data_IF_345234434082
#
_entry.id   IF_345234434082
#
_cell.length_a   1.000
_cell.length_b   1.000
_cell.length_c   1.000
_cell.angle_alpha   90.00
_cell.angle_beta   90.00
_cell.angle_gamma   90.00
#
_symmetry.space_group_name_H-M   'P 1'
#
loop_
_entity.id
_entity.type
_entity.pdbx_description
1 polymer ?
#
# COMPACT_ATOMS: atom_id res chain seq x y z
N UNK A 1 -25.70 -3.43 -7.53
CA UNK A 1 -24.91 -2.68 -8.47
C UNK A 1 -23.72 -1.80 -7.95
N UNK A 2 -22.69 -1.49 -8.27
CA UNK A 2 -21.51 -0.61 -7.42
C UNK A 2 -22.23 1.14 -7.86
N UNK A 3 -22.00 1.70 -6.48
CA UNK A 3 -22.56 3.12 -6.71
C UNK A 3 -21.87 3.78 -7.44
N UNK A 4 -21.68 5.26 -8.20
CA UNK A 4 -20.52 6.12 -8.69
C UNK A 4 -19.63 6.16 -7.48
N UNK A 5 -18.74 6.07 -7.78
CA UNK A 5 -17.24 6.17 -7.30
C UNK A 5 -16.29 6.68 -7.84
N UNK A 6 -15.59 7.88 -7.68
CA UNK A 6 -14.54 8.68 -8.25
C UNK A 6 -13.59 9.01 -7.18
N UNK A 7 -11.94 8.17 -7.80
CA UNK A 7 -11.29 8.32 -6.95
C UNK A 7 -10.23 9.86 -7.55
N UNK A 8 -9.67 10.61 -6.53
CA UNK A 8 -9.12 11.86 -6.70
C UNK A 8 -7.48 11.02 -7.33
N UNK A 9 -6.72 11.62 -8.24
CA UNK A 9 -5.16 11.80 -7.75
C UNK A 9 -4.95 11.54 -6.80
N UNK A 10 -4.21 10.85 -6.18
CA UNK A 10 -3.81 10.45 -4.80
C UNK A 10 -2.39 11.48 -4.46
N UNK A 11 -2.11 11.80 -3.31
CA UNK A 11 -1.27 12.99 -2.04
C UNK A 11 -0.14 11.59 -2.10
N UNK A 12 1.16 11.84 -1.83
CA UNK A 12 1.73 11.03 -1.07
C UNK A 12 3.29 11.56 -0.59
N UNK A 13 3.74 11.19 0.71
CA UNK A 13 5.02 11.70 1.66
C UNK A 13 5.50 10.52 2.12
N UNK A 14 6.76 11.40 1.89
CA UNK A 14 7.85 10.50 2.27
C UNK A 14 8.37 10.86 3.62
N UNK A 15 8.40 10.14 4.86
CA UNK A 15 9.39 10.56 6.04
C UNK A 15 11.12 10.61 5.85
N UNK A 16 11.40 11.53 6.63
CA UNK A 16 12.69 11.43 6.70
C UNK A 16 13.89 11.19 5.77
N UNK A 17 14.63 10.53 5.53
CA UNK A 17 15.91 10.36 4.50
C UNK A 17 15.95 9.03 3.74
N UNK A 18 16.07 8.79 2.48
CA UNK A 18 16.21 7.12 2.04
C UNK A 18 17.59 6.66 2.98
N UNK A 19 17.17 5.65 2.81
CA UNK A 19 18.16 4.37 3.60
C UNK A 19 18.75 3.54 2.06
N UNK A 20 19.88 3.35 2.07
CA UNK A 20 20.11 2.17 0.69
C UNK A 20 20.86 0.92 1.30
N UNK A 21 20.96 -0.19 0.65
CA UNK A 21 20.90 -1.24 1.35
C UNK A 21 22.06 -1.49 2.05
N UNK A 22 22.83 -0.48 1.42
CA UNK A 22 24.68 -0.94 2.58
C UNK A 22 24.33 -0.18 3.70
N UNK A 23 23.52 0.73 4.24
CA UNK A 23 23.11 1.06 5.08
C UNK A 23 22.01 0.88 6.16
N UNK A 24 21.45 -0.21 5.47
CA UNK A 24 20.59 -1.35 6.32
C UNK A 24 21.18 -2.52 6.58
N UNK A 25 22.39 -2.92 5.77
CA UNK A 25 23.26 -4.07 6.23
C UNK A 25 23.92 -3.59 7.30
N UNK A 26 25.08 -2.45 7.13
CA UNK A 26 25.43 -1.93 8.77
C UNK A 26 24.64 -1.66 9.63
N UNK A 27 23.46 -1.34 9.34
CA UNK A 27 22.56 -1.53 10.90
C UNK A 27 22.37 -3.15 11.61
N UNK A 28 22.44 -3.82 10.70
CA UNK A 28 22.34 -5.30 11.10
C UNK A 28 23.53 -5.82 11.41
N UNK A 29 24.73 -5.54 10.91
CA UNK A 29 26.16 -5.74 11.09
C UNK A 29 26.35 -5.39 12.84
N UNK A 30 26.47 -3.83 13.10
CA UNK A 30 25.98 -3.22 14.28
C UNK A 30 25.80 -3.96 15.22
N UNK A 31 24.45 -4.66 15.20
CA UNK A 31 23.73 -5.59 16.06
C UNK A 31 24.02 -7.22 15.93
N UNK A 32 24.75 -7.53 15.33
CA UNK A 32 25.43 -8.91 15.31
C UNK A 32 26.29 -9.03 16.72
N UNK A 33 26.41 -10.29 17.22
CA UNK A 33 26.91 -10.53 17.92
C UNK A 33 28.15 -11.70 17.82
N UNK A 34 28.02 -12.63 16.64
CA UNK A 34 28.83 -13.63 16.34
C UNK A 34 29.98 -13.16 15.91
N UNK A 35 31.28 -14.59 15.23
CA UNK A 35 32.11 -13.71 14.73
C UNK A 35 31.89 -13.62 13.70
N UNK A 36 33.15 -13.29 12.70
CA UNK A 36 33.16 -12.52 11.41
C UNK A 36 32.97 -13.13 10.23
N UNK A 37 33.39 -15.10 10.22
CA UNK A 37 33.25 -15.68 9.65
C UNK A 37 31.90 -16.01 9.47
N UNK A 38 30.98 -15.76 10.63
CA UNK A 38 29.65 -16.57 10.58
C UNK A 38 28.62 -15.13 10.23
N UNK A 39 29.81 -14.04 10.25
CA UNK A 39 28.59 -12.71 9.62
C UNK A 39 28.12 -13.27 7.84
N UNK A 40 29.35 -13.40 7.40
CA UNK A 40 29.71 -13.54 5.99
C UNK A 40 28.74 -14.36 5.13
N UNK A 41 27.91 -15.60 5.64
CA UNK A 41 26.27 -16.13 5.20
C UNK A 41 24.78 -15.28 5.29
N UNK A 42 25.60 -14.91 6.31
CA UNK A 42 23.89 -13.76 6.39
C UNK A 42 24.06 -12.44 5.88
N UNK A 43 25.23 -11.88 5.40
CA UNK A 43 25.69 -10.56 4.40
C UNK A 43 24.82 -10.95 3.23
N UNK A 44 25.33 -12.11 3.06
CA UNK A 44 25.33 -12.66 1.27
C UNK A 44 23.67 -13.12 1.21
N UNK A 45 23.02 -13.68 1.73
CA UNK A 45 21.83 -13.81 2.04
C UNK A 45 20.71 -12.54 2.01
N UNK A 46 21.52 -11.54 2.87
CA UNK A 46 20.70 -10.08 3.13
C UNK A 46 20.76 -10.08 1.85
N UNK A 47 22.01 -9.63 1.06
CA UNK A 47 22.25 -8.83 -0.37
C UNK A 47 21.44 -10.14 -1.49
N UNK A 48 21.12 -11.20 -1.28
CA UNK A 48 20.73 -11.92 -2.42
C UNK A 48 19.38 -11.84 -2.37
N UNK A 49 18.44 -11.71 -0.97
CA UNK A 49 17.24 -11.14 -1.02
C UNK A 49 16.89 -9.49 -1.57
N UNK A 50 17.60 -8.55 -1.29
CA UNK A 50 17.41 -7.41 -1.97
C UNK A 50 17.48 -7.20 -3.17
N UNK A 51 18.45 -8.10 -3.75
CA UNK A 51 18.58 -8.16 -5.34
C UNK A 51 17.41 -8.82 -6.03
N UNK A 52 17.38 -10.06 -5.26
CA UNK A 52 15.49 -10.72 -5.91
C UNK A 52 14.33 -10.08 -5.62
N UNK A 53 14.52 -9.16 -5.16
CA UNK A 53 13.09 -8.03 -4.63
C UNK A 53 13.62 -6.64 -5.56
N UNK A 54 14.61 -6.90 -6.35
CA UNK A 54 15.30 -5.39 -6.68
C UNK A 54 14.97 -3.83 -5.93
N UNK A 55 15.39 -4.41 -4.49
CA UNK A 55 15.20 -3.64 -3.33
C UNK A 55 16.32 -2.62 -3.37
N UNK A 56 16.03 -1.52 -3.18
CA UNK A 56 17.30 -0.33 -3.22
C UNK A 56 17.68 0.50 -2.44
N UNK A 57 16.51 1.82 -2.39
CA UNK A 57 16.14 2.75 -1.66
C UNK A 57 14.88 2.28 -1.06
N UNK A 58 14.82 3.01 0.53
CA UNK A 58 13.83 2.45 1.64
C UNK A 58 13.55 3.95 2.09
N UNK A 59 12.74 4.74 2.70
CA UNK A 59 12.60 5.48 3.44
C UNK A 59 12.02 5.22 4.86
N UNK A 60 13.04 6.04 5.76
CA UNK A 60 12.66 5.76 7.30
C UNK A 60 12.14 6.94 7.64
N UNK A 61 11.57 7.09 8.67
CA UNK A 61 11.39 8.29 9.98
C UNK A 61 12.29 8.33 10.71
N UNK A 62 13.21 9.76 10.51
CA UNK A 62 14.24 9.99 11.73
C UNK A 62 13.48 11.00 12.81
N UNK A 63 11.81 11.28 13.18
CA UNK A 63 11.10 11.65 14.04
C UNK A 63 10.46 10.62 14.79
N UNK A 64 11.37 10.27 15.74
CA UNK A 64 10.53 9.01 16.62
C UNK A 64 9.29 9.96 17.30
N UNK A 65 8.53 10.73 17.43
CA UNK A 65 7.51 11.54 17.76
C UNK A 65 6.69 11.73 16.65
N UNK A 66 6.83 11.32 15.54
CA UNK A 66 5.80 11.12 14.31
C UNK A 66 4.98 9.83 14.17
N UNK A 67 3.68 10.36 14.93
CA UNK A 67 2.66 9.17 14.51
C UNK A 67 2.11 8.72 13.30
N UNK A 68 1.45 7.51 13.19
CA UNK A 68 0.64 7.44 11.90
C UNK A 68 -0.32 8.42 11.39
N UNK A 69 -1.20 8.76 12.21
CA UNK A 69 -1.96 9.72 12.24
C UNK A 69 -1.33 11.18 11.30
N UNK A 70 -0.28 11.47 12.35
CA UNK A 70 0.25 12.61 11.84
C UNK A 70 0.92 12.00 10.44
N UNK A 71 1.30 11.60 10.24
CA UNK A 71 1.76 11.29 8.87
C UNK A 71 0.48 11.24 8.04
N UNK A 72 -0.37 10.53 7.97
CA UNK A 72 -1.39 10.35 7.31
C UNK A 72 -2.02 11.72 6.82
N UNK A 73 -2.17 12.59 8.17
CA UNK A 73 -3.05 13.94 8.04
C UNK A 73 -1.92 14.34 7.12
N UNK A 74 -1.06 14.52 6.90
CA UNK A 74 0.34 15.19 6.06
C UNK A 74 -0.53 15.23 4.63
N UNK A 75 -0.39 13.65 4.22
CA UNK A 75 -0.59 13.42 2.78
C UNK A 75 -2.37 13.57 2.76
N UNK A 76 -2.99 13.71 3.32
CA UNK A 76 -4.80 13.74 3.54
C UNK A 76 -4.85 15.73 3.19
N UNK A 77 -4.03 16.10 3.91
CA UNK A 77 -3.83 17.79 3.72
C UNK A 77 -3.27 18.21 2.26
N UNK A 78 -2.69 17.72 1.88
CA UNK A 78 -1.70 17.82 0.44
C UNK A 78 -2.79 17.26 -0.56
N UNK A 79 -3.79 16.54 -0.58
CA UNK A 79 -4.78 15.61 -1.17
C UNK A 79 -5.96 16.70 -1.09
N UNK A 80 -6.38 17.35 0.01
CA UNK A 80 -7.66 18.12 0.26
C UNK A 80 -6.86 19.23 -0.42
N UNK A 81 -5.78 20.04 -0.82
CA UNK A 81 -5.56 21.14 -0.91
C UNK A 81 -5.69 21.04 -2.79
N UNK A 82 -4.69 19.62 -3.30
CA UNK A 82 -4.73 19.68 -4.60
C UNK A 82 -6.02 19.77 -4.99
N UNK A 83 -6.94 19.37 -4.59
CA UNK A 83 -8.18 19.00 -5.23
C UNK A 83 -9.20 20.12 -4.75
N UNK A 84 -8.85 21.13 -3.95
CA UNK A 84 -9.60 21.94 -3.90
C UNK A 84 -10.93 21.93 -2.86
N UNK A 85 -10.66 20.69 -1.79
CA UNK A 85 -11.67 20.37 -0.68
C UNK A 85 -11.51 20.85 0.31
N UNK A 86 -12.76 21.39 1.33
CA UNK A 86 -12.18 22.05 2.47
C UNK A 86 -12.31 20.58 3.70
N UNK A 87 -11.54 20.57 4.47
CA UNK A 87 -11.50 19.10 5.49
C UNK A 87 -12.89 19.61 6.41
N UNK A 88 -13.79 20.63 6.37
CA UNK A 88 -15.13 20.66 6.51
C UNK A 88 -16.42 20.37 5.97
N UNK A 89 -16.05 19.92 4.33
CA UNK A 89 -16.71 19.03 3.65
C UNK A 89 -16.74 17.75 3.11
N UNK A 90 -15.40 16.83 4.01
CA UNK A 90 -15.98 15.73 4.15
C UNK A 90 -17.12 14.94 4.85
N UNK A 91 -17.15 14.01 4.57
CA UNK A 91 -18.60 13.41 5.70
C UNK A 91 -17.92 11.88 5.72
N UNK A 92 -16.95 11.46 5.36
CA UNK A 92 -16.59 9.87 5.99
C UNK A 92 -15.09 10.19 5.65
N UNK A 93 -14.13 9.67 6.60
CA UNK A 93 -12.65 9.51 6.99
C UNK A 93 -12.43 8.17 7.22
N UNK A 94 -11.96 7.15 6.53
CA UNK A 94 -11.39 6.22 6.71
C UNK A 94 -10.02 5.94 6.74
N UNK A 95 -9.49 5.45 7.64
CA UNK A 95 -8.04 4.92 7.92
C UNK A 95 -7.90 4.10 7.50
N UNK A 96 -6.92 3.15 6.55
CA UNK A 96 -6.43 1.80 6.26
C UNK A 96 -5.25 1.54 6.46
N UNK A 97 -4.41 2.33 6.99
CA UNK A 97 -3.05 1.72 7.39
C UNK A 97 -2.91 0.50 9.01
N UNK A 98 -1.65 0.06 8.54
CA UNK A 98 -1.80 -1.23 9.62
C UNK A 98 -0.57 -0.47 10.63
N UNK A 99 -0.06 0.44 10.26
CA UNK A 99 0.65 1.14 11.64
C UNK A 99 -0.53 2.17 12.37
N UNK A 100 -0.59 2.00 13.72
CA UNK A 100 -1.10 2.89 14.74
C UNK A 100 -0.37 2.72 16.03
N UNK A 101 -0.96 3.98 16.70
CA UNK A 101 0.24 4.37 18.05
C UNK A 101 -1.19 3.53 19.43
N UNK A 102 -2.29 3.40 19.04
CA UNK A 102 -3.52 3.00 20.06
C UNK A 102 -4.59 2.14 19.30
N UNK A 103 -5.00 1.30 20.12
CA UNK A 103 -6.14 0.48 19.94
C UNK A 103 -7.10 1.37 19.73
N UNK A 104 -7.35 2.62 20.69
CA UNK A 104 -8.52 3.22 20.90
C UNK A 104 -7.86 4.68 20.74
N UNK A 105 -8.33 5.81 20.30
CA UNK A 105 -9.43 5.90 19.41
C UNK A 105 -8.97 5.41 18.12
N UNK A 106 -10.00 5.26 17.30
CA UNK A 106 -9.62 5.15 15.39
C UNK A 106 -8.46 6.20 15.27
N UNK A 107 -7.49 5.46 14.87
CA UNK A 107 -6.45 6.52 13.84
C UNK A 107 -7.16 7.72 13.01
N UNK A 108 -8.61 6.98 12.25
CA UNK A 108 -9.17 8.19 11.61
C UNK A 108 -9.09 9.47 12.23
N UNK A 109 -9.91 9.36 13.72
CA UNK A 109 -10.08 10.72 14.92
C UNK A 109 -9.04 11.56 15.02
N UNK A 110 -8.07 10.98 14.71
CA UNK A 110 -6.53 11.79 14.98
C UNK A 110 -6.73 12.58 13.71
N UNK A 111 -6.58 11.69 12.54
CA UNK A 111 -6.43 12.57 11.51
C UNK A 111 -7.61 13.44 11.34
N UNK A 112 -8.98 13.37 11.14
CA UNK A 112 -10.01 14.17 11.19
C UNK A 112 -9.75 15.78 12.38
N UNK A 113 -9.12 14.88 13.20
CA UNK A 113 -8.53 16.21 14.50
C UNK A 113 -7.94 17.17 13.90
N UNK A 114 -6.77 16.40 13.31
CA UNK A 114 -5.23 17.28 12.85
C UNK A 114 -5.72 18.51 11.82
N UNK A 115 -6.95 17.43 10.73
CA UNK A 115 -7.48 18.73 9.58
C UNK A 115 -8.02 19.86 9.72
N UNK A 116 -8.77 19.81 11.13
CA UNK A 116 -9.83 19.99 11.98
C UNK A 116 -11.00 20.17 10.75
N UNK A 117 -11.17 19.13 10.47
CA UNK A 117 -12.46 18.71 9.87
C UNK A 117 -13.71 19.07 10.97
N UNK A 118 -15.25 19.07 10.62
CA UNK A 118 -16.11 19.25 10.77
C UNK A 118 -16.21 17.97 11.82
N UNK A 119 -17.66 17.63 12.52
CA UNK A 119 -18.30 16.19 12.85
C UNK A 119 -18.64 15.47 11.88
N UNK A 120 -17.79 14.70 11.46
CA UNK A 120 -18.14 13.93 10.20
C UNK A 120 -17.97 12.25 10.86
N UNK A 121 -18.19 11.01 10.11
CA UNK A 121 -18.11 9.88 10.21
C UNK A 121 -16.59 9.65 9.93
N UNK A 122 -15.86 8.97 11.25
CA UNK A 122 -14.85 8.54 11.36
C UNK A 122 -14.59 6.66 11.36
N UNK A 123 -13.51 5.99 10.64
CA UNK A 123 -13.27 4.51 11.19
C UNK A 123 -12.11 4.06 10.43
N UNK A 124 -11.35 3.00 11.16
CA UNK A 124 -10.28 2.53 11.09
C UNK A 124 -10.66 0.95 10.24
N UNK A 125 -9.92 0.73 8.70
CA UNK A 125 -10.40 -0.73 8.28
C UNK A 125 -8.86 -1.43 8.28
N UNK A 126 -8.63 -2.81 8.90
CA UNK A 126 -7.58 -3.44 9.00
C UNK A 126 -7.59 -4.23 7.88
N UNK A 127 -6.55 -4.87 7.15
CA UNK A 127 -6.84 -5.66 6.09
C UNK A 127 -5.25 -5.63 5.78
N UNK A 128 -4.32 -5.82 6.79
CA UNK A 128 -2.77 -5.94 6.06
C UNK A 128 -2.53 -4.70 4.91
N UNK A 129 -1.70 -5.00 4.00
CA UNK A 129 -0.77 -4.50 2.83
C UNK A 129 -2.70 -4.01 2.16
N UNK A 130 -3.17 -4.92 2.10
CA UNK A 130 -4.69 -4.21 1.20
C UNK A 130 -5.76 -3.02 2.08
N UNK A 131 -5.40 -2.74 3.30
CA UNK A 131 -6.35 -2.04 3.91
C UNK A 131 -6.95 -0.85 3.04
N UNK A 132 -6.35 -0.02 2.22
CA UNK A 132 -6.71 1.27 1.16
C UNK A 132 -7.33 1.04 0.42
N UNK A 133 -6.88 -0.55 -0.45
CA UNK A 133 -8.01 -0.93 -1.40
C UNK A 133 -9.39 -1.26 -0.57
N UNK A 134 -9.27 -2.30 0.69
CA UNK A 134 -11.02 -2.49 1.23
C UNK A 134 -11.44 -1.32 1.45
N UNK A 135 -10.43 -0.29 1.91
CA UNK A 135 -11.34 1.14 2.33
C UNK A 135 -12.11 1.54 1.21
N UNK A 136 -11.97 0.80 -0.10
CA UNK A 136 -13.02 1.48 -1.09
C UNK A 136 -14.53 0.81 -0.95
N UNK A 137 -14.15 -0.80 -0.74
CA UNK A 137 -15.45 -1.34 -0.11
C UNK A 137 -16.00 -1.30 0.71
N UNK A 138 -15.44 0.07 1.62
CA UNK A 138 -16.00 0.22 2.99
C UNK A 138 -16.99 1.71 2.18
N UNK A 139 -16.21 2.38 1.90
CA UNK A 139 -16.76 4.07 0.91
C UNK A 139 -18.05 3.18 0.27
N UNK A 140 -17.71 1.96 -0.59
CA UNK A 140 -19.57 1.82 -1.43
C UNK A 140 -20.34 1.52 -0.78
N UNK A 141 -20.14 0.10 0.41
CA UNK A 141 -21.06 0.28 1.15
C UNK A 141 -21.71 1.28 1.87
N UNK A 142 -20.97 2.26 1.98
CA UNK A 142 -21.46 3.75 2.75
C UNK A 142 -22.38 4.60 1.75
N UNK A 143 -21.82 5.13 0.75
CA UNK A 143 -22.03 5.36 -0.20
C UNK A 143 -23.63 4.32 -1.18
N UNK A 144 -23.93 3.17 -0.64
CA UNK A 144 -24.65 2.40 -1.20
C UNK A 144 -26.29 2.61 -0.28
N UNK A 145 -25.61 3.17 1.40
CA UNK A 145 -26.55 3.13 2.55
C UNK A 145 -26.98 4.63 2.55
N UNK A 146 -26.35 5.58 2.21
CA UNK A 146 -26.66 6.93 3.23
C UNK A 146 -26.63 7.93 1.95
N UNK A 147 -27.30 8.58 0.97
CA UNK A 147 -27.18 9.48 -0.04
C UNK A 147 -26.34 10.74 0.39
N UNK A 148 -26.40 10.90 2.06
CA UNK A 148 -26.38 11.93 2.04
C UNK A 148 -24.28 12.09 2.07
N UNK A 149 -23.92 10.90 2.40
CA UNK A 149 -22.44 10.89 2.18
C UNK A 149 -22.17 10.81 0.54
N UNK A 150 -21.34 11.89 0.46
CA UNK A 150 -20.96 12.13 -0.88
C UNK A 150 -19.36 12.44 -1.02
N UNK A 151 -18.48 12.79 -0.20
CA UNK A 151 -17.44 12.88 -0.45
C UNK A 151 -16.33 12.09 1.06
N UNK A 152 -16.05 11.00 0.95
CA UNK A 152 -14.53 10.32 1.64
C UNK A 152 -13.43 10.83 1.44
N UNK A 153 -12.38 11.14 2.42
CA UNK A 153 -11.29 10.70 2.33
C UNK A 153 -10.76 9.11 3.02
N UNK A 154 -9.76 8.75 2.29
CA UNK A 154 -9.18 7.74 2.31
C UNK A 154 -7.52 7.54 2.75
N UNK A 155 -6.96 7.44 3.87
CA UNK A 155 -5.72 8.20 3.62
C UNK A 155 -4.95 6.52 4.88
N UNK A 156 -3.49 6.55 4.99
CA UNK A 156 -2.63 5.62 5.56
C UNK A 156 -1.76 6.66 6.10
N UNK A 157 -1.19 6.27 7.12
CA UNK A 157 0.51 6.60 6.84
C UNK A 157 1.16 5.14 7.98
N UNK A 158 2.27 4.96 7.15
CA UNK A 158 2.99 3.67 7.38
C UNK A 158 4.32 3.91 7.67
N UNK A 159 4.16 3.59 9.18
CA UNK A 159 5.58 3.92 10.01
C UNK A 159 6.29 2.22 10.43
N UNK A 160 7.30 2.12 10.12
CA UNK A 160 7.63 0.23 10.39
C UNK A 160 8.58 0.38 12.00
N UNK A 161 8.85 1.59 12.37
CA UNK A 161 9.56 1.87 13.64
C UNK A 161 10.01 0.62 14.53
N UNK A 162 9.46 0.03 15.48
CA UNK A 162 9.66 -1.08 16.10
C UNK A 162 9.24 -2.11 15.38
N UNK A 163 8.75 -2.49 14.17
CA UNK A 163 8.36 -3.30 13.31
C UNK A 163 9.81 -4.57 12.76
N UNK A 164 10.70 -3.26 12.54
CA UNK A 164 11.72 -4.07 11.63
C UNK A 164 12.71 -4.07 12.77
N UNK A 165 13.41 -5.48 13.07
CA UNK A 165 14.54 -6.18 13.44
C UNK A 165 15.67 -5.73 12.68
N UNK A 166 16.63 -5.52 13.53
CA UNK A 166 18.18 -5.61 12.68
C UNK A 166 18.72 -6.39 13.51
N UNK A 167 18.25 -7.03 14.63
CA UNK A 167 18.42 -8.34 15.33
C UNK A 167 18.80 -9.77 15.07
N UNK A 168 19.86 -9.72 13.64
CA UNK A 168 19.68 -11.06 13.12
C UNK A 168 20.63 -11.67 13.27
N UNK A 169 20.67 -12.71 13.95
CA UNK A 169 22.07 -13.66 14.41
C UNK A 169 22.73 -14.68 13.75
N UNK A 170 21.61 -15.24 12.74
CA UNK A 170 21.61 -17.12 12.08
C UNK A 170 21.16 -16.45 10.88
N UNK A 171 21.18 -17.73 9.44
CA UNK A 171 20.60 -17.89 8.63
C UNK A 171 18.99 -18.50 9.38
N UNK A 172 18.42 -18.65 10.04
CA UNK A 172 17.09 -18.61 10.53
C UNK A 172 16.67 -17.50 10.46
N UNK A 173 17.37 -16.48 11.32
CA UNK A 173 16.54 -15.14 11.42
C UNK A 173 16.72 -14.74 10.14
N UNK A 174 17.23 -14.35 9.08
CA UNK A 174 17.10 -13.99 7.69
C UNK A 174 16.25 -14.80 7.41
N UNK A 175 15.94 -16.00 7.06
CA UNK A 175 14.88 -16.60 6.81
C UNK A 175 13.15 -16.12 6.93
N UNK A 176 13.10 -15.29 8.34
CA UNK A 176 11.85 -15.17 8.90
C UNK A 176 11.92 -13.81 8.66
N UNK A 177 13.30 -12.45 9.20
CA UNK A 177 13.15 -11.60 9.31
C UNK A 177 13.58 -10.67 8.13
N UNK A 178 14.29 -11.18 7.07
CA UNK A 178 14.82 -10.39 5.90
C UNK A 178 13.05 -9.46 4.99
N UNK A 179 12.48 -9.90 5.18
CA UNK A 179 11.65 -9.32 4.60
C UNK A 179 11.10 -7.85 5.33
N UNK A 180 11.05 -7.81 6.45
CA UNK A 180 10.95 -6.65 7.30
C UNK A 180 12.35 -5.41 6.94
N UNK A 181 13.42 -6.07 6.40
CA UNK A 181 14.59 -5.24 6.27
C UNK A 181 14.54 -3.88 4.26
N UNK A 182 13.22 -4.86 3.76
CA UNK A 182 12.53 -4.15 2.90
C UNK A 182 11.66 -3.03 3.16
N UNK A 183 11.01 -2.90 4.15
CA UNK A 183 10.31 -1.79 4.57
C UNK A 183 10.12 -0.79 4.20
N UNK A 184 9.58 0.04 4.22
CA UNK A 184 10.21 1.64 3.74
C UNK A 184 8.35 2.12 4.25
N UNK A 185 8.44 3.26 5.11
CA UNK A 185 7.51 4.50 5.64
C UNK A 185 7.15 5.19 4.46
N UNK A 186 5.50 5.51 4.17
CA UNK A 186 4.59 6.31 3.51
C UNK A 186 3.30 6.85 3.82
N UNK A 187 3.45 7.76 3.84
CA UNK A 187 1.65 8.48 3.95
C UNK A 187 1.30 8.46 2.18
N UNK A 188 -0.13 7.99 2.63
CA UNK A 188 -1.17 8.19 1.59
C UNK A 188 -1.95 8.82 1.70
N UNK A 189 -2.97 9.16 0.71
CA UNK A 189 -4.61 9.48 0.46
C UNK A 189 -5.10 10.39 -0.55
N UNK A 190 -6.27 9.69 -0.65
CA UNK A 190 -7.39 10.25 -1.76
C UNK A 190 -8.80 10.07 -1.35
N UNK A 191 -9.28 10.90 -2.21
CA UNK A 191 -10.33 11.59 -2.11
C UNK A 191 -11.46 10.25 -3.57
N UNK A 192 -12.71 9.84 -2.39
CA UNK A 192 -13.69 9.35 -3.48
C UNK A 192 -15.14 9.83 -3.42
N UNK A 193 -15.29 10.12 -4.66
CA UNK A 193 -16.27 11.23 -4.51
C UNK A 193 -17.32 10.55 -5.40
N UNK A 194 -18.96 10.72 -5.16
CA UNK A 194 -20.15 10.40 -5.70
C UNK A 194 -19.42 11.03 -7.53
N UNK A 195 -19.60 11.69 -7.18
CA UNK A 195 -19.38 12.76 -8.60
C UNK A 195 -17.78 12.70 -9.29
N UNK A 196 -17.39 13.30 -10.27
CA UNK A 196 -16.16 13.70 -10.83
C UNK A 196 -15.65 14.86 -10.14
N UNK A 197 -14.17 14.58 -9.70
CA UNK A 197 -13.90 16.38 -9.46
C UNK A 197 -13.12 17.12 -10.49
N UNK A 198 -13.26 18.68 -10.03
CA UNK A 198 -12.90 19.05 -11.04
C UNK A 198 -11.43 18.97 -11.83
N UNK A 199 -9.99 18.28 -11.08
CA UNK A 199 -9.17 17.65 -11.04
C UNK A 199 -8.98 16.72 -12.05
N UNK A 200 -10.19 15.65 -12.44
CA UNK A 200 -10.38 14.28 -12.79
C UNK A 200 -10.26 13.58 -12.01
N UNK A 201 -10.42 12.02 -12.42
CA UNK A 201 -9.58 11.11 -11.44
C UNK A 201 -9.93 9.65 -12.07
N UNK A 202 -10.01 8.64 -11.50
CA UNK A 202 -10.39 7.32 -11.66
C UNK A 202 -11.95 6.59 -11.12
N UNK A 203 -12.15 6.57 -12.17
CA UNK A 203 -14.17 6.18 -12.27
C UNK A 203 -13.85 4.61 -12.02
N UNK A 204 -14.64 4.19 -10.75
CA UNK A 204 -14.38 2.76 -10.18
C UNK A 204 -15.41 2.59 -11.16
N UNK A 205 -14.75 1.25 -11.82
CA UNK A 205 -15.86 0.15 -12.42
C UNK A 205 -16.07 -1.22 -12.07
N UNK A 206 -14.47 -1.57 -11.00
CA UNK A 206 -14.94 -3.07 -10.16
C UNK A 206 -14.52 -3.04 -9.34
N UNK A 207 -14.90 -3.87 -8.33
CA UNK A 207 -14.12 -4.51 -7.68
C UNK A 207 -14.46 -5.89 -6.99
N UNK A 208 -12.89 -6.78 -6.35
CA UNK A 208 -13.18 -8.25 -6.12
C UNK A 208 -12.21 -8.37 -4.88
N UNK A 209 -12.87 -8.90 -3.77
CA UNK A 209 -11.86 -9.90 -3.02
C UNK A 209 -12.23 -11.24 -2.44
N UNK A 210 -11.12 -11.72 -2.15
CA UNK A 210 -10.72 -13.24 -1.33
C UNK A 210 -9.41 -13.45 -1.03
N UNK A 211 -10.21 -14.20 0.48
CA UNK A 211 -9.24 -14.33 1.27
C UNK A 211 -9.28 -15.86 1.44
N UNK A 212 -7.81 -16.34 1.31
CA UNK A 212 -7.49 -17.63 2.00
C UNK A 212 -6.87 -18.04 3.34
N UNK A 213 -7.74 -17.93 4.01
CA UNK A 213 -7.66 -17.58 5.70
C UNK A 213 -6.96 -19.05 6.07
N UNK A 214 -6.60 -20.16 5.73
CA UNK A 214 -5.59 -21.35 6.00
C UNK A 214 -4.51 -20.62 6.27
N UNK A 215 -3.99 -19.29 5.44
CA UNK A 215 -2.22 -18.70 5.48
C UNK A 215 -1.80 -18.08 6.75
N UNK A 216 -2.98 -17.49 7.62
CA UNK A 216 -2.79 -16.56 8.10
C UNK A 216 -1.38 -16.37 8.87
N UNK A 217 -1.09 -17.41 9.04
CA UNK A 217 -0.09 -17.35 10.27
C UNK A 217 1.74 -17.17 9.45
N UNK A 218 1.20 -17.33 7.90
CA UNK A 218 2.46 -17.02 7.11
C UNK A 218 3.14 -15.50 7.17
N UNK A 219 2.49 -14.47 7.12
CA UNK A 219 2.84 -13.51 7.37
C UNK A 219 2.46 -12.60 8.63
N UNK A 220 3.11 -11.84 9.70
CA UNK A 220 2.41 -11.64 10.57
C UNK A 220 3.48 -10.06 11.19
N UNK A 221 2.45 -9.20 11.69
CA UNK A 221 3.18 -7.81 12.67
C UNK A 221 2.43 -8.54 14.37
N UNK A 222 3.17 -9.12 14.90
CA UNK A 222 2.56 -9.19 16.30
C UNK A 222 2.68 -7.77 16.62
N UNK A 223 1.73 -7.62 17.75
CA UNK A 223 1.35 -6.16 18.81
C UNK A 223 2.48 -6.32 19.62
N UNK A 224 3.10 -7.16 20.02
CA UNK A 224 4.80 -6.66 20.96
C UNK A 224 5.48 -7.80 20.26
N UNK A 225 6.00 -7.60 18.66
CA UNK A 225 7.00 -8.16 18.08
C UNK A 225 7.52 -7.18 16.65
N UNK A 226 8.05 -8.25 16.20
CA UNK A 226 8.68 -7.69 14.98
C UNK A 226 8.13 -8.44 13.97
N UNK A 227 7.95 -7.52 12.32
CA UNK A 227 7.38 -8.41 11.57
C UNK A 227 8.16 -9.39 10.94
N UNK A 228 7.34 -10.75 11.03
CA UNK A 228 7.75 -11.55 10.36
C UNK A 228 7.10 -12.45 9.09
N UNK A 229 8.05 -12.62 8.48
CA UNK A 229 7.69 -13.87 7.05
C UNK A 229 8.09 -14.63 6.57
N UNK A 230 7.09 -15.98 6.37
CA UNK A 230 7.96 -17.35 5.99
C UNK A 230 7.76 -16.76 4.48
N UNK A 231 8.80 -16.34 4.09
CA UNK A 231 8.16 -15.34 2.33
C UNK A 231 8.49 -16.67 1.37
N UNK A 232 8.82 -17.73 1.50
CA UNK A 232 9.07 -18.52 0.53
C UNK A 232 7.78 -19.45 0.10
N UNK A 233 7.10 -19.82 1.58
CA UNK A 233 5.26 -20.19 1.33
C UNK A 233 4.70 -18.86 0.80
N UNK A 234 4.33 -17.63 1.16
CA UNK A 234 3.60 -16.79 1.21
C UNK A 234 4.07 -16.47 -0.24
N UNK A 235 4.97 -16.07 -1.32
CA UNK A 235 5.58 -16.39 -2.58
C UNK A 235 4.92 -17.38 -3.52
N UNK A 236 4.67 -18.54 -2.86
CA UNK A 236 4.16 -19.66 -3.52
C UNK A 236 2.49 -19.66 -3.86
N UNK A 237 1.72 -19.02 -2.46
CA UNK A 237 0.48 -18.46 -2.93
C UNK A 237 0.22 -16.95 -3.77
N UNK A 238 1.11 -16.60 -4.39
CA UNK A 238 0.87 -15.91 -5.96
C UNK A 238 0.46 -15.89 -6.86
N UNK A 239 0.03 -18.01 -6.77
CA UNK A 239 -0.40 -18.76 -8.31
C UNK A 239 -2.11 -17.93 -8.31
N UNK A 240 -2.42 -17.44 -6.80
CA UNK A 240 -3.93 -17.57 -6.86
C UNK A 240 -4.11 -15.61 -7.12
N UNK A 241 -3.28 -14.81 -7.34
CA UNK A 241 -3.47 -13.65 -7.80
C UNK A 241 -3.78 -13.53 -9.08
N UNK A 242 -3.22 -14.03 -10.04
CA UNK A 242 -3.99 -13.93 -11.46
C UNK A 242 -4.80 -14.23 -11.67
N UNK A 243 -5.54 -15.35 -11.18
CA UNK A 243 -7.08 -15.59 -11.38
C UNK A 243 -8.06 -14.65 -10.55
N UNK A 244 -7.46 -14.42 -9.80
CA UNK A 244 -8.69 -13.07 -9.16
C UNK A 244 -8.58 -11.70 -9.65
N UNK A 245 -7.60 -11.83 -10.63
CA UNK A 245 -7.49 -10.56 -11.76
C UNK A 245 -8.20 -10.82 -12.88
N UNK A 246 -8.15 -12.10 -14.01
CA UNK A 246 -8.62 -12.17 -14.30
C UNK A 246 -10.08 -12.16 -13.99
N UNK A 247 -10.91 -12.80 -13.11
CA UNK A 247 -12.22 -12.35 -12.45
C UNK A 247 -12.92 -10.51 -12.39
N UNK A 248 -12.02 -9.97 -12.22
CA UNK A 248 -12.27 -8.60 -11.95
C UNK A 248 -12.07 -8.05 -13.43
N UNK A 249 -11.14 -8.15 -14.39
CA UNK A 249 -11.08 -8.30 -15.78
C UNK A 249 -12.39 -8.39 -16.38
N UNK A 250 -12.71 -9.52 -16.26
CA UNK A 250 -13.79 -10.28 -17.07
C UNK A 250 -15.14 -9.26 -16.84
N UNK A 251 -15.28 -9.38 -15.39
CA UNK A 251 -16.61 -8.32 -14.65
C UNK A 251 -16.56 -6.93 -15.25
N UNK A 252 -15.30 -6.06 -15.54
CA UNK A 252 -15.24 -5.00 -16.19
C UNK A 252 -15.22 -4.97 -17.69
N UNK A 253 -15.35 -6.44 -18.57
CA UNK A 253 -15.18 -6.54 -19.67
C UNK A 253 -14.33 -6.68 -20.68
N UNK A 254 -13.13 -6.03 -19.87
CA UNK A 254 -11.08 -5.90 -20.26
C UNK A 254 -10.72 -7.37 -20.92
N UNK A 255 -9.77 -6.91 -21.38
CA UNK A 255 -8.47 -7.92 -21.44
C UNK A 255 -7.34 -7.57 -20.49
N UNK A 256 -6.50 -8.33 -20.74
CA UNK A 256 -5.22 -8.04 -19.81
C UNK A 256 -4.35 -7.10 -20.55
N UNK A 257 -4.43 -7.14 -21.83
CA UNK A 257 -4.19 -5.94 -22.96
C UNK A 257 -4.52 -4.39 -22.97
N UNK A 258 -5.95 -4.47 -22.56
CA UNK A 258 -6.59 -3.05 -22.45
C UNK A 258 -5.92 -2.09 -21.14
N UNK A 259 -5.97 -3.08 -20.30
CA UNK A 259 -5.19 -2.24 -18.90
C UNK A 259 -3.71 -1.63 -19.32
N UNK A 260 -3.99 -0.23 -19.24
CA UNK A 260 -2.71 0.66 -19.10
C UNK A 260 -1.80 0.86 -18.42
N UNK A 261 -2.49 0.53 -17.03
CA UNK A 261 -1.80 0.68 -15.79
C UNK A 261 -2.08 -0.40 -14.75
N UNK A 262 -0.54 -1.09 -14.22
CA UNK A 262 -1.35 -1.76 -13.44
C UNK A 262 -0.29 -1.94 -11.78
N UNK A 263 -1.55 -1.31 -10.99
CA UNK A 263 -0.82 0.00 -9.91
C UNK A 263 -0.74 -1.36 -8.81
N UNK A 264 -0.10 -2.00 -8.67
CA UNK A 264 -0.07 -3.27 -7.42
C UNK A 264 0.72 -3.50 -6.23
N UNK A 265 1.00 -3.80 -4.93
CA UNK A 265 1.26 -3.67 -3.82
C UNK A 265 2.48 -4.26 -4.20
N UNK A 266 3.53 -4.05 -4.16
CA UNK A 266 4.84 -4.15 -4.43
C UNK A 266 5.71 -4.71 -3.55
N UNK A 267 5.54 -5.76 -2.32
CA UNK A 267 6.52 -6.72 -1.89
C UNK A 267 8.27 -7.00 -2.76
N UNK A 268 7.67 -6.92 -3.93
CA UNK A 268 9.18 -7.28 -5.17
C UNK A 268 8.45 -6.73 -6.11
N UNK A 269 9.44 -6.24 -7.09
CA UNK A 269 9.14 -5.70 -8.21
C UNK A 269 8.83 -7.48 -9.21
N UNK A 270 9.97 -8.16 -9.04
CA UNK A 270 9.57 -9.57 -9.37
C UNK A 270 8.34 -10.51 -9.14
N UNK A 271 7.86 -9.92 -8.44
CA UNK A 271 6.86 -11.00 -7.61
C UNK A 271 5.37 -10.20 -8.61
N UNK A 272 5.51 -8.46 -8.91
CA UNK A 272 4.56 -8.04 -9.97
C UNK A 272 4.73 -8.49 -11.21
N UNK A 273 6.36 -8.53 -11.54
CA UNK A 273 6.24 -9.27 -12.55
C UNK A 273 5.98 -10.45 -13.15
N UNK A 274 6.29 -11.35 -12.71
CA UNK A 274 5.55 -12.47 -12.56
C UNK A 274 3.81 -12.59 -12.32
N UNK A 275 3.55 -12.25 -11.79
CA UNK A 275 1.89 -11.85 -11.75
C UNK A 275 1.38 -11.15 -13.40
N UNK A 276 1.69 -9.90 -13.88
CA UNK A 276 1.77 -9.58 -15.51
C UNK A 276 2.10 -10.75 -16.39
N UNK A 277 2.53 -11.44 -16.18
CA UNK A 277 3.44 -12.37 -16.83
C UNK A 277 2.41 -13.17 -17.33
N UNK A 278 2.07 -13.70 -16.31
CA UNK A 278 1.07 -14.88 -15.78
C UNK A 278 -0.60 -14.19 -16.47
N UNK A 279 -1.24 -13.01 -16.65
CA UNK A 279 -1.95 -12.69 -16.84
C UNK A 279 -2.00 -12.54 -18.41
N UNK A 280 -0.73 -12.11 -18.98
CA UNK A 280 -0.01 -11.40 -20.44
C UNK A 280 -0.79 -10.11 -20.62
N UNK A 281 -0.21 -9.68 -19.51
CA UNK A 281 -0.27 -8.10 -19.88
C UNK A 281 0.87 -7.23 -20.47
N UNK A 282 0.85 -6.48 -21.24
CA UNK A 282 1.69 -5.73 -21.51
C UNK A 282 3.02 -5.10 -20.44
N UNK A 283 4.54 -5.59 -20.85
CA UNK A 283 5.37 -5.05 -19.70
C UNK A 283 5.73 -3.79 -19.54
N UNK A 284 4.98 -2.81 -20.49
CA UNK A 284 5.12 -1.44 -19.70
C UNK A 284 3.81 -0.69 -19.12
N UNK A 285 3.00 -1.81 -19.21
CA UNK A 285 1.39 -1.78 -18.11
C UNK A 285 1.95 -1.58 -16.44
N UNK A 286 2.60 -1.96 -16.44
CA UNK A 286 3.56 -2.64 -15.14
C UNK A 286 4.02 -1.28 -14.22
N UNK A 287 3.62 -0.74 -13.23
CA UNK A 287 4.27 -0.02 -12.76
C UNK A 287 4.74 -0.31 -11.55
N UNK A 288 6.43 0.38 -11.42
CA UNK A 288 7.43 -0.56 -10.42
C UNK A 288 7.91 0.64 -9.62
N UNK A 289 8.43 0.37 -8.22
CA UNK A 289 8.18 1.69 -7.33
C UNK A 289 9.01 1.02 -6.54
N UNK A 290 8.73 -0.17 -5.76
CA UNK A 290 9.90 -1.11 -4.78
C UNK A 290 11.58 -0.36 -4.88
N UNK A 291 11.57 -0.67 -6.52
CA UNK A 291 13.38 -0.06 -6.07
C UNK A 291 13.57 1.23 -5.22
N UNK A 292 12.33 2.51 -5.57
CA UNK A 292 12.55 3.61 -5.40
C UNK A 292 11.68 3.66 -3.48
N UNK A 293 11.80 2.94 -3.18
CA UNK A 293 10.78 3.60 -1.45
C UNK A 293 10.61 2.39 -0.94
N UNK A 294 11.00 1.28 -1.65
CA UNK A 294 10.78 -0.41 -0.59
C UNK A 294 9.57 -0.55 -0.59
N UNK A 295 9.13 -1.71 0.68
CA UNK A 295 7.83 -2.23 0.33
C UNK A 295 7.10 -1.13 1.57
N UNK A 296 6.34 -0.59 0.92
CA UNK A 296 5.53 1.01 1.97
C UNK A 296 4.59 -0.11 2.41
N UNK A 297 3.75 -1.26 2.12
CA UNK A 297 2.60 -1.68 2.74
C UNK A 297 1.39 -1.24 2.33
N UNK A 298 0.25 -0.75 2.59
CA UNK A 298 -0.73 -0.71 2.13
C UNK A 298 -0.92 0.68 1.28
N UNK A 299 0.02 1.75 1.33
CA UNK A 299 0.55 2.53 0.64
C UNK A 299 1.17 2.24 -0.97
N UNK A 300 1.67 1.53 -1.03
CA UNK A 300 2.49 0.81 -2.05
C UNK A 300 1.78 1.24 -3.83
N UNK A 301 0.76 0.82 -3.54
CA UNK A 301 0.36 0.61 -4.69
C UNK A 301 -0.61 2.24 -4.89
N UNK A 302 -0.65 2.98 -4.08
CA UNK A 302 -0.73 4.58 -4.20
C UNK A 302 0.23 4.79 -4.66
N UNK A 303 1.63 4.73 -4.36
CA UNK A 303 2.58 5.69 -4.56
C UNK A 303 3.18 5.10 -6.12
N UNK A 304 2.92 3.99 -6.47
CA UNK A 304 2.93 3.40 -7.90
C UNK A 304 1.68 4.15 -9.24
N UNK A 305 0.24 4.65 -8.45
CA UNK A 305 -0.24 5.27 -9.38
C UNK A 305 -0.16 6.71 -9.48
N UNK A 306 0.61 7.37 -7.65
CA UNK A 306 1.15 8.78 -7.88
C UNK A 306 2.25 8.95 -8.83
N UNK A 307 2.98 8.07 -8.83
CA UNK A 307 4.20 7.64 -9.64
C UNK A 307 4.23 7.95 -10.87
N UNK A 308 3.03 7.29 -11.30
CA UNK A 308 2.83 6.92 -12.78
C UNK A 308 2.24 8.60 -13.20
N UNK A 309 1.23 8.89 -12.76
CA UNK A 309 0.71 10.42 -12.57
C UNK A 309 1.50 11.55 -12.50
N UNK A 310 2.92 11.56 -11.79
CA UNK A 310 3.67 12.67 -11.89
C UNK A 310 4.66 12.33 -12.88
N UNK A 311 5.09 11.30 -13.79
CA UNK A 311 5.48 11.07 -14.70
C UNK A 311 4.06 11.82 -16.45
N UNK A 312 3.10 12.41 -15.94
CA UNK A 312 2.03 12.55 -17.18
C UNK A 312 2.29 11.27 -18.41
N UNK A 313 1.99 10.27 -17.51
CA UNK A 313 1.44 8.90 -17.69
C UNK A 313 0.26 8.36 -18.24
N UNK A 314 -0.49 8.88 -17.37
CA UNK A 314 -1.77 8.82 -17.19
C UNK A 314 -3.00 9.36 -17.86
N UNK A 315 -3.97 9.33 -18.97
CA UNK A 315 -4.04 9.73 -19.52
C UNK A 315 -5.83 9.75 -19.85
N UNK A 316 -6.58 10.35 -20.70
CA UNK A 316 -8.17 10.18 -20.54
C UNK A 316 -8.33 8.59 -20.98
N UNK A 317 -9.19 7.84 -20.38
CA UNK A 317 -9.56 6.63 -21.44
C UNK A 317 -8.74 5.83 -20.34
N UNK A 318 -7.57 5.78 -19.97
CA UNK A 318 -6.98 4.88 -19.07
C UNK A 318 -7.57 3.49 -18.36
N UNK A 319 -7.47 2.54 -18.42
CA UNK A 319 -8.29 1.26 -17.55
C UNK A 319 -6.56 0.71 -16.80
N UNK A 320 -6.91 1.03 -15.77
CA UNK A 320 -6.34 0.92 -14.48
C UNK A 320 -6.89 -0.15 -13.50
N UNK A 321 -5.77 -0.76 -13.43
CA UNK A 321 -5.87 -1.83 -12.20
C UNK A 321 -5.32 -1.64 -10.98
N UNK A 322 -5.60 -1.92 -9.73
CA UNK A 322 -5.42 -1.68 -8.08
C UNK A 322 -5.72 -2.99 -7.69
N UNK A 323 -4.13 -3.12 -7.21
CA UNK A 323 -4.54 -4.43 -6.37
C UNK A 323 -3.39 -4.81 -5.34
N UNK A 324 -3.63 -5.20 -4.34
CA UNK A 324 -2.97 -5.86 -3.32
C UNK A 324 -3.21 -7.05 -2.84
N UNK A 325 -1.98 -7.80 -2.83
CA UNK A 325 -2.27 -9.45 -2.25
C UNK A 325 -1.23 -8.95 -1.25
N UNK A 326 -2.20 -9.47 0.00
CA UNK A 326 -1.80 -9.11 1.42
C UNK A 326 -1.60 -10.24 2.92
N UNK A 327 -1.01 -10.18 4.00
CA UNK A 327 -1.19 -10.89 4.62
C UNK A 327 -2.82 -11.62 4.85
N UNK A 328 -2.11 -12.57 5.37
CA UNK A 328 -4.00 -13.48 5.52
C UNK A 328 -4.75 -14.76 4.74
N UNK A 329 -4.63 -14.70 3.85
CA UNK A 329 -4.11 -14.30 2.68
C UNK A 329 -4.85 -13.53 1.55
N UNK A 330 -4.85 -12.44 2.08
CA UNK A 330 -5.84 -11.80 1.09
C UNK A 330 -5.86 -11.06 0.02
N UNK A 331 -6.35 -11.13 -1.33
CA UNK A 331 -6.28 -10.59 -2.95
C UNK A 331 -7.46 -9.57 -3.18
N UNK A 332 -6.95 -8.18 -2.68
CA UNK A 332 -8.24 -7.34 -3.05
C UNK A 332 -8.05 -6.63 -4.41
N UNK A 333 -8.71 -6.54 -5.27
CA UNK A 333 -8.61 -5.09 -6.43
C UNK A 333 -10.01 -4.77 -6.56
N UNK A 334 -9.61 -3.40 -7.27
CA UNK A 334 -10.34 -2.39 -7.83
C UNK A 334 -10.04 -2.25 -9.51
N UNK A 335 -11.27 -2.18 -10.72
CA UNK A 335 -10.67 -1.34 -11.67
C UNK A 335 -11.58 -0.21 -11.90
N UNK A 336 -10.50 0.77 -12.73
CA UNK A 336 -10.94 1.78 -12.88
C UNK A 336 -10.45 2.43 -14.11
N UNK A 337 -11.10 3.48 -14.72
CA UNK A 337 -10.97 4.16 -15.85
C UNK A 337 -11.00 5.65 -15.29
N UNK A 338 -9.21 6.05 -15.76
CA UNK A 338 -9.08 7.73 -15.52
C UNK A 338 -9.81 8.60 -16.62
N UNK A 339 -10.39 9.78 -16.18
CA UNK A 339 -11.50 10.47 -16.49
C UNK A 339 -10.60 11.76 -16.59
N UNK A 340 -10.17 12.33 -17.52
CA UNK A 340 -10.12 14.06 -17.68
C UNK A 340 -11.40 14.64 -16.91
N UNK A 341 -10.98 16.23 -16.06
CA UNK A 341 -11.61 16.92 -15.95
C UNK A 341 -12.87 17.54 -16.78
#
# INVERSE_FOLDING_TARGET
>A
MLPPMYLSAPETALPGTGVDNDEVIARVRKAFRGKADEWIPIEQSIRYVFDRCNSKVRYLETDTTLSPGEFAAQAAAACLAANGVAATDLDLLVYGGIARDAFEPATAAEVAGRLGARPLHVLDVTCACAGLIEALHVVAGYFALHDEIRTALVCAGEITRDRVTYDIQSLEDVAVDVAGLTLGNAAAAFLVTREPLPGGGARIVGMTHKTLSENWALCRAPVDGHFESKSKELFALGIHVPPEIRRLLDRAGWSAEDVAHYAFHQPSEASVEKVLAELGARPQAGVFTHSLFGNTATTSWVLALDHRLKQGAVHNGDKIVLASAAAGFTIVSAAAVWEDA
#
